data_IF_309707209609
#
_entry.id   IF_309707209609
#
_cell.length_a   1.000
_cell.length_b   1.000
_cell.length_c   1.000
_cell.angle_alpha   90.00
_cell.angle_beta   90.00
_cell.angle_gamma   90.00
#
_symmetry.space_group_name_H-M   'P 1'
#
loop_
_entity.id
_entity.type
_entity.pdbx_description
1 polymer ?
#
# COMPACT_ATOMS: atom_id res chain seq x y z
N UNK A 1 -9.88 26.86 10.47
CA UNK A 1 -8.44 25.94 10.54
C UNK A 1 -7.24 26.04 9.50
N UNK A 2 -5.94 25.84 9.26
CA UNK A 2 -4.98 26.07 8.71
C UNK A 2 -5.11 24.30 7.39
N UNK A 3 -4.99 25.41 6.28
CA UNK A 3 -4.70 24.15 5.02
C UNK A 3 -3.63 24.55 4.15
N UNK A 4 -2.88 23.51 3.58
CA UNK A 4 -2.01 23.53 2.20
C UNK A 4 -2.75 23.63 1.15
N UNK A 5 -2.92 24.44 0.46
CA UNK A 5 -4.21 24.60 -1.04
C UNK A 5 -2.90 24.42 -1.99
N UNK A 6 -3.09 23.64 -3.10
CA UNK A 6 -2.39 23.56 -3.95
C UNK A 6 -2.85 24.37 -5.34
N UNK A 7 -2.20 24.96 -6.04
CA UNK A 7 -2.40 26.26 -6.88
C UNK A 7 -2.08 25.70 -8.80
N UNK A 8 -2.81 24.90 -9.50
CA UNK A 8 -1.81 24.52 -10.23
C UNK A 8 -1.72 25.72 -11.53
N UNK A 9 -1.14 26.57 -11.32
CA UNK A 9 -0.94 27.71 -12.38
C UNK A 9 0.43 27.39 -13.65
N UNK A 10 -0.53 26.90 -14.55
CA UNK A 10 0.91 26.66 -15.54
C UNK A 10 2.02 27.88 -15.74
N UNK A 11 3.46 28.26 -15.12
CA UNK A 11 4.04 26.69 -15.72
C UNK A 11 4.66 26.13 -14.10
N UNK A 12 4.44 26.81 -13.29
CA UNK A 12 4.44 26.56 -11.65
C UNK A 12 3.32 25.99 -11.02
N UNK A 13 3.69 25.36 -10.25
CA UNK A 13 2.43 24.55 -8.91
C UNK A 13 2.78 25.40 -8.10
N UNK A 14 1.99 26.05 -7.45
CA UNK A 14 2.37 27.18 -5.76
C UNK A 14 1.13 26.36 -4.91
N UNK A 15 2.09 26.58 -3.71
CA UNK A 15 1.41 25.96 -2.48
C UNK A 15 1.02 27.12 -1.28
N UNK A 16 0.46 27.17 -0.70
CA UNK A 16 -0.24 28.11 0.03
C UNK A 16 -0.98 28.05 1.05
N UNK A 17 -0.49 28.29 2.12
CA UNK A 17 -1.35 27.74 3.57
C UNK A 17 -2.68 28.81 3.88
N UNK A 18 -3.70 28.52 3.77
CA UNK A 18 -4.51 29.01 3.49
C UNK A 18 -5.88 28.93 4.94
N UNK A 19 -6.40 30.34 5.57
CA UNK A 19 -7.53 30.02 6.34
C UNK A 19 -8.65 29.19 6.29
N UNK A 20 -9.34 28.20 5.90
CA UNK A 20 -10.81 27.83 5.76
C UNK A 20 -11.57 27.21 6.73
N UNK A 21 -12.84 27.27 6.12
CA UNK A 21 -13.64 26.94 7.66
C UNK A 21 -13.22 25.13 8.20
N UNK A 22 -13.59 24.89 9.33
CA UNK A 22 -13.94 23.42 10.07
C UNK A 22 -14.70 22.06 9.02
N UNK A 23 -14.21 21.66 8.26
CA UNK A 23 -14.82 20.75 7.46
C UNK A 23 -15.79 19.83 8.59
N UNK A 24 -17.60 19.74 8.32
CA UNK A 24 -18.17 18.93 9.13
C UNK A 24 -18.21 17.90 8.66
N UNK A 25 -18.02 16.77 9.91
CA UNK A 25 -18.61 15.10 8.99
C UNK A 25 -19.26 15.38 8.88
N UNK A 26 -19.87 14.63 7.35
CA UNK A 26 -21.14 13.61 7.38
C UNK A 26 -21.59 12.57 7.65
N UNK A 27 -22.70 11.73 8.30
CA UNK A 27 -23.04 10.75 8.28
C UNK A 27 -22.03 9.81 8.69
N UNK A 28 -21.33 9.17 8.26
CA UNK A 28 -20.25 8.01 8.29
C UNK A 28 -19.04 8.62 8.69
N UNK A 29 -18.83 10.07 8.16
CA UNK A 29 -17.24 10.59 8.63
C UNK A 29 -16.76 10.72 9.95
N UNK A 30 -15.89 10.93 9.85
CA UNK A 30 -14.84 11.15 11.14
C UNK A 30 -14.15 12.20 11.25
N UNK A 31 -14.01 13.29 12.02
CA UNK A 31 -13.39 15.08 12.22
C UNK A 31 -12.23 14.31 12.98
N UNK A 32 -10.84 14.50 11.98
CA UNK A 32 -9.85 13.78 12.66
C UNK A 32 -8.94 14.99 12.86
N UNK A 33 -8.09 15.79 14.02
CA UNK A 33 -6.89 16.67 14.19
C UNK A 33 -5.82 15.94 14.36
N UNK A 34 -5.09 16.73 13.13
CA UNK A 34 -3.56 16.03 13.24
C UNK A 34 -2.70 16.45 13.96
N UNK A 35 -1.73 15.42 13.98
CA UNK A 35 -0.59 15.48 15.40
C UNK A 35 0.31 14.86 14.93
N UNK A 36 1.32 15.02 14.25
CA UNK A 36 3.07 14.53 14.24
C UNK A 36 1.82 13.62 12.52
N UNK A 37 1.86 13.60 11.80
CA UNK A 37 1.57 13.11 10.62
C UNK A 37 0.22 11.96 10.45
N UNK A 38 -0.14 11.74 12.12
CA UNK A 38 -1.37 11.16 12.32
C UNK A 38 -2.26 11.99 13.08
N UNK A 39 -3.50 11.49 14.01
CA UNK A 39 -4.92 12.19 14.16
C UNK A 39 -5.11 11.58 15.38
N UNK A 40 -6.12 12.41 16.63
CA UNK A 40 -6.84 12.29 16.97
C UNK A 40 -8.28 12.30 16.73
N UNK A 41 -9.51 11.62 16.76
CA UNK A 41 -11.11 11.62 16.38
C UNK A 41 -11.50 12.93 17.80
N UNK A 42 -12.23 13.59 16.93
CA UNK A 42 -12.44 14.97 17.46
C UNK A 42 -14.14 15.07 17.58
N UNK A 43 -14.59 14.17 16.64
CA UNK A 43 -15.73 14.70 16.20
C UNK A 43 -16.13 13.53 15.18
N UNK A 44 -17.42 12.61 15.44
CA UNK A 44 -18.44 12.06 14.68
C UNK A 44 -20.20 12.60 14.08
N UNK A 45 -20.26 11.84 12.87
CA UNK A 45 -20.79 12.24 11.80
C UNK A 45 -22.38 11.53 12.52
N UNK A 46 -23.10 11.86 12.55
CA UNK A 46 -24.26 11.63 12.85
C UNK A 46 -25.03 10.21 12.82
N UNK A 47 -24.28 9.20 12.21
CA UNK A 47 -24.57 8.18 12.49
C UNK A 47 -23.18 7.48 13.08
N UNK A 48 -22.14 8.30 13.67
CA UNK A 48 -21.02 7.88 13.95
C UNK A 48 -21.29 8.41 16.38
N UNK A 49 -22.16 9.32 15.72
CA UNK A 49 -23.08 9.67 17.65
C UNK A 49 -24.01 7.93 17.74
N UNK A 50 -23.53 8.12 19.00
CA UNK A 50 -24.40 6.73 19.91
C UNK A 50 -26.17 7.34 19.53
N UNK A 51 -26.57 6.65 18.44
CA UNK A 51 -27.96 6.55 18.05
C UNK A 51 -28.14 4.83 17.82
N UNK A 52 -29.06 3.82 18.71
CA UNK A 52 -29.26 2.44 18.64
C UNK A 52 -29.07 2.09 17.52
N UNK A 53 -28.10 0.88 16.76
CA UNK A 53 -28.29 0.24 15.39
C UNK A 53 -27.13 0.94 14.42
N UNK A 54 -25.88 1.26 14.86
CA UNK A 54 -24.98 0.49 13.87
C UNK A 54 -23.17 0.75 15.07
N UNK A 55 -22.59 -0.01 15.93
CA UNK A 55 -21.45 0.16 16.73
C UNK A 55 -20.44 0.43 15.49
N UNK A 56 -20.25 1.38 15.37
CA UNK A 56 -19.10 2.27 14.25
C UNK A 56 -17.71 1.71 15.42
N UNK A 57 -16.81 1.28 15.71
CA UNK A 57 -15.48 0.85 16.39
C UNK A 57 -14.35 2.40 16.95
N UNK A 58 -15.16 3.62 16.38
CA UNK A 58 -13.80 4.86 16.83
C UNK A 58 -14.79 5.26 17.72
N UNK A 59 -14.26 6.35 18.75
CA UNK A 59 -14.86 7.38 19.53
C UNK A 59 -14.11 8.47 19.61
N UNK A 60 -14.59 9.43 20.05
CA UNK A 60 -13.90 10.63 20.37
C UNK A 60 -12.74 10.45 21.29
N UNK A 61 -11.59 10.92 20.54
CA UNK A 61 -10.51 10.74 21.45
C UNK A 61 -9.05 9.97 21.31
N UNK A 62 -10.15 8.45 20.32
CA UNK A 62 -8.70 7.77 19.77
C UNK A 62 -7.90 8.17 18.67
N UNK A 63 -6.81 7.27 18.87
CA UNK A 63 -6.13 7.47 17.44
C UNK A 63 -6.14 6.94 16.36
N UNK A 64 -5.87 7.82 15.36
CA UNK A 64 -5.77 7.00 14.17
C UNK A 64 -5.29 7.96 12.66
N UNK A 65 -5.14 7.07 11.70
CA UNK A 65 -4.56 6.97 10.57
C UNK A 65 -5.78 7.59 9.73
N UNK A 66 -6.34 8.63 9.04
CA UNK A 66 -7.02 8.67 8.51
C UNK A 66 -6.93 8.28 6.84
N UNK A 67 -7.60 7.55 6.14
CA UNK A 67 -7.23 7.75 4.71
C UNK A 67 -8.55 8.67 4.12
N UNK A 68 -8.18 9.52 3.82
CA UNK A 68 -8.69 10.83 3.44
C UNK A 68 -9.04 10.66 1.58
N UNK A 69 -10.36 10.92 1.23
CA UNK A 69 -10.78 10.82 -0.08
C UNK A 69 -10.16 11.57 -1.04
N UNK A 70 -9.04 11.29 -2.24
CA UNK A 70 -8.18 11.79 -2.54
C UNK A 70 -8.84 12.93 -3.89
N UNK A 71 -8.05 13.71 -3.91
CA UNK A 71 -8.86 14.78 -4.59
C UNK A 71 -10.19 15.83 -4.52
N UNK A 72 -10.73 15.35 -2.86
CA UNK A 72 -11.76 16.24 -2.36
C UNK A 72 -11.27 17.26 -1.62
N UNK A 73 -11.89 18.51 -1.05
CA UNK A 73 -11.49 18.99 -0.12
C UNK A 73 -11.53 18.78 1.34
N UNK A 74 -10.72 19.46 1.72
CA UNK A 74 -10.60 18.80 3.39
C UNK A 74 -9.23 18.27 3.62
N UNK A 75 -7.94 17.93 2.81
CA UNK A 75 -7.13 16.96 3.00
C UNK A 75 -6.33 16.57 4.31
N UNK A 76 -5.63 16.01 4.02
CA UNK A 76 -4.46 15.67 5.18
C UNK A 76 -3.45 16.70 5.68
N UNK A 77 -3.16 17.77 4.36
CA UNK A 77 -1.85 19.02 4.81
C UNK A 77 -3.24 19.96 5.28
N UNK A 78 -3.23 19.64 6.43
CA UNK A 78 -4.64 20.20 6.94
C UNK A 78 -4.58 20.28 8.85
N UNK A 79 -5.13 21.31 9.55
CA UNK A 79 -5.28 20.75 10.66
C UNK A 79 -6.10 19.85 11.33
N UNK A 80 -7.13 19.61 10.78
CA UNK A 80 -8.09 18.79 10.71
C UNK A 80 -8.53 18.46 9.53
N UNK A 81 -9.09 17.15 9.13
CA UNK A 81 -9.41 16.29 7.99
C UNK A 81 -10.69 15.55 8.29
N UNK A 82 -11.62 15.52 7.08
CA UNK A 82 -12.53 14.49 7.84
C UNK A 82 -12.18 13.48 6.47
N UNK A 83 -12.55 12.19 7.22
CA UNK A 83 -12.65 10.67 6.41
C UNK A 83 -13.60 9.53 6.95
N UNK A 84 -14.04 9.01 5.93
CA UNK A 84 -15.39 8.16 6.32
C UNK A 84 -14.34 6.88 7.47
N UNK A 85 -15.51 6.68 8.41
CA UNK A 85 -14.68 6.15 9.24
C UNK A 85 -14.52 4.07 8.96
N UNK A 86 -14.85 3.76 7.70
CA UNK A 86 -14.32 2.42 7.32
C UNK A 86 -13.35 2.90 6.46
N UNK A 87 -13.12 3.88 6.19
CA UNK A 87 -11.07 4.25 5.72
C UNK A 87 -10.51 5.08 6.92
N UNK A 88 -10.80 4.02 7.99
CA UNK A 88 -9.85 5.24 9.10
C UNK A 88 -9.37 4.32 9.73
N UNK A 89 -8.06 4.35 10.08
CA UNK A 89 -7.00 3.31 10.51
C UNK A 89 -7.02 3.39 12.31
N UNK A 90 -7.23 2.83 13.02
CA UNK A 90 -7.18 2.50 14.57
C UNK A 90 -5.48 2.42 14.94
N UNK A 91 -5.02 3.79 15.71
CA UNK A 91 -3.99 2.85 16.05
C UNK A 91 -3.46 2.47 17.68
N UNK A 92 -3.13 1.34 17.37
CA UNK A 92 -3.02 1.14 18.96
C UNK A 92 -2.16 1.65 19.90
N UNK A 93 -2.45 1.52 21.28
CA UNK A 93 -1.56 2.27 22.21
C UNK A 93 0.06 2.21 22.18
N UNK A 94 0.29 1.52 22.07
CA UNK A 94 1.90 1.06 21.51
C UNK A 94 2.78 1.93 20.69
N UNK A 95 1.93 2.28 19.71
CA UNK A 95 2.49 2.25 18.28
C UNK A 95 2.92 4.25 18.32
N UNK A 96 3.59 4.59 18.03
CA UNK A 96 3.78 6.59 17.84
C UNK A 96 3.06 6.77 16.46
N UNK A 97 3.20 8.14 16.69
CA UNK A 97 2.11 7.96 15.28
C UNK A 97 3.00 8.36 14.44
N UNK A 98 4.29 9.27 14.05
CA UNK A 98 5.23 8.39 12.89
C UNK A 98 5.51 7.17 12.42
N UNK A 99 5.12 6.57 13.09
CA UNK A 99 5.53 4.79 12.69
C UNK A 99 4.29 4.46 12.03
N UNK A 100 2.55 5.18 12.85
CA UNK A 100 1.23 4.75 12.28
C UNK A 100 1.19 5.54 10.57
N UNK A 101 1.56 7.29 10.86
CA UNK A 101 1.22 7.51 9.36
C UNK A 101 2.29 6.57 8.26
N UNK A 102 3.53 6.09 8.36
CA UNK A 102 3.66 5.29 6.92
C UNK A 102 3.01 4.20 6.79
N UNK A 103 1.96 3.62 8.17
CA UNK A 103 0.94 2.43 7.25
C UNK A 103 -0.41 2.00 6.42
N UNK A 104 -0.96 3.64 6.36
CA UNK A 104 -2.19 3.58 6.52
C UNK A 104 -2.16 3.37 4.08
N UNK A 105 -1.88 3.96 3.55
CA UNK A 105 -1.83 3.83 2.33
C UNK A 105 -1.18 3.21 1.74
N UNK A 106 0.37 3.11 2.47
CA UNK A 106 0.92 2.34 1.98
C UNK A 106 0.61 0.81 2.25
N UNK A 107 0.25 0.17 3.19
CA UNK A 107 -0.14 -1.35 3.27
C UNK A 107 -1.70 -1.36 2.95
N UNK A 108 -2.55 -0.23 2.75
CA UNK A 108 -3.75 -0.81 1.52
C UNK A 108 -3.36 -1.05 0.25
N UNK A 109 -2.35 -0.02 -0.04
CA UNK A 109 -2.27 -0.33 -1.34
C UNK A 109 -1.14 -1.80 -1.94
N UNK A 110 -0.24 -1.68 -0.97
CA UNK A 110 0.35 -3.03 -0.85
C UNK A 110 -0.33 -4.47 -0.89
N UNK A 111 -1.68 -4.25 -0.02
CA UNK A 111 -2.36 -5.52 0.47
C UNK A 111 -3.29 -5.60 -1.16
N UNK A 112 -3.81 -4.58 -1.58
CA UNK A 112 -4.79 -4.65 -3.02
C UNK A 112 -3.92 -5.34 -3.95
N UNK A 113 -2.65 -4.64 -4.31
CA UNK A 113 -1.76 -5.22 -4.86
C UNK A 113 -1.48 -6.54 -5.35
N UNK A 114 -1.09 -7.50 -3.83
CA UNK A 114 -1.12 -8.81 -3.67
C UNK A 114 -2.42 -9.30 -3.38
N UNK A 115 -3.04 -9.48 -2.93
CA UNK A 115 -4.32 -10.29 -2.60
C UNK A 115 -5.64 -10.10 -3.30
N UNK A 116 -5.87 -8.51 -4.05
CA UNK A 116 -6.89 -8.55 -4.77
C UNK A 116 -6.53 -8.04 -6.53
N UNK A 117 -5.81 -8.00 -6.63
CA UNK A 117 -5.04 -7.57 -7.77
C UNK A 117 -3.83 -8.97 -8.73
N UNK A 118 -3.24 -9.47 -7.85
CA UNK A 118 -2.71 -10.89 -8.25
C UNK A 118 -2.83 -12.17 -7.50
N UNK A 119 -4.63 -12.05 -6.92
CA UNK A 119 -5.28 -12.99 -6.18
C UNK A 119 -4.08 -13.84 -5.20
N UNK A 120 -3.36 -13.62 -4.78
CA UNK A 120 -2.21 -13.97 -3.99
C UNK A 120 -3.28 -14.52 -2.01
N UNK A 121 -2.82 -15.26 -1.62
CA UNK A 121 -3.23 -15.75 -0.34
C UNK A 121 -3.34 -14.71 0.07
N UNK A 122 -3.93 -14.31 1.01
CA UNK A 122 -4.08 -13.49 2.33
C UNK A 122 -3.65 -13.87 3.47
N UNK A 123 -2.81 -13.61 4.68
CA UNK A 123 -2.12 -13.99 5.71
C UNK A 123 -3.15 -14.89 6.39
N UNK A 124 -4.66 -14.89 7.00
CA UNK A 124 -5.27 -15.58 7.55
C UNK A 124 -5.62 -17.03 6.53
N UNK A 125 -5.44 -17.22 5.75
CA UNK A 125 -5.75 -17.93 4.88
C UNK A 125 -4.54 -18.93 4.61
N UNK A 126 -4.64 -20.23 5.50
CA UNK A 126 -3.07 -20.71 5.56
C UNK A 126 -2.84 -21.95 4.44
N UNK A 127 -1.86 -21.88 4.17
CA UNK A 127 -1.19 -22.70 3.07
C UNK A 127 -0.95 -23.99 3.43
N UNK A 128 -1.37 -24.71 2.66
CA UNK A 128 -0.93 -26.43 3.43
C UNK A 128 1.05 -26.74 3.21
N UNK A 129 1.87 -27.59 3.97
CA UNK A 129 3.06 -27.80 3.74
C UNK A 129 3.44 -28.15 2.39
N UNK A 130 2.48 -28.88 1.42
CA UNK A 130 2.47 -29.27 0.61
C UNK A 130 2.52 -28.43 -0.64
N UNK A 131 1.77 -27.35 -0.54
CA UNK A 131 1.46 -26.66 -1.72
C UNK A 131 2.92 -26.12 -2.23
N UNK A 132 2.99 -25.89 -3.37
CA UNK A 132 4.15 -25.10 -4.29
C UNK A 132 4.20 -23.71 -3.92
N UNK A 133 5.55 -23.86 -3.82
CA UNK A 133 6.32 -22.52 -3.53
C UNK A 133 5.33 -21.34 -4.12
N UNK A 134 5.12 -20.21 -4.47
CA UNK A 134 4.76 -18.95 -5.18
C UNK A 134 6.11 -17.79 -5.02
N UNK A 135 6.68 -18.13 -6.02
CA UNK A 135 7.61 -17.13 -6.42
C UNK A 135 6.99 -15.30 -6.64
N UNK A 136 7.50 -14.63 -6.35
CA UNK A 136 7.01 -13.23 -6.09
C UNK A 136 8.16 -12.39 -6.54
N UNK A 137 8.38 -11.45 -7.80
CA UNK A 137 9.57 -10.60 -7.91
C UNK A 137 8.89 -9.25 -7.65
N UNK A 138 9.56 -8.43 -6.10
CA UNK A 138 9.29 -7.13 -6.16
C UNK A 138 10.43 -6.32 -6.80
N UNK A 139 10.19 -5.46 -7.04
CA UNK A 139 10.94 -4.37 -8.16
C UNK A 139 11.28 -3.07 -7.14
N UNK A 140 12.09 -2.73 -6.77
CA UNK A 140 11.99 -1.13 -5.84
C UNK A 140 11.74 -1.58 -4.22
N UNK A 141 12.31 -3.07 -4.05
CA UNK A 141 12.17 -3.47 -2.80
C UNK A 141 12.52 -2.83 -1.50
N UNK A 142 13.30 -1.37 -1.14
CA UNK A 142 13.26 -0.26 -0.61
C UNK A 142 12.19 0.55 -0.28
N UNK A 143 11.11 0.62 -1.58
CA UNK A 143 10.72 2.03 -1.30
C UNK A 143 9.65 1.61 -0.28
N UNK A 144 8.52 2.54 -0.01
CA UNK A 144 7.62 2.36 1.40
C UNK A 144 6.70 1.30 0.88
N UNK A 145 6.38 1.17 -0.21
CA UNK A 145 5.17 0.44 -0.56
C UNK A 145 5.17 -1.13 -0.72
N UNK A 146 6.71 -1.38 -1.17
CA UNK A 146 7.41 -2.20 -1.90
C UNK A 146 7.38 -3.07 -0.29
N UNK A 147 8.38 -2.31 0.73
CA UNK A 147 8.47 -3.08 1.94
C UNK A 147 7.37 -3.49 2.68
N UNK A 148 5.86 -2.93 2.67
CA UNK A 148 4.89 -3.35 3.25
C UNK A 148 4.33 -4.61 2.40
N UNK A 149 4.26 -4.51 1.06
CA UNK A 149 4.55 -5.99 -0.05
C UNK A 149 5.41 -6.92 0.82
N UNK A 150 6.44 -7.00 1.16
CA UNK A 150 7.43 -7.82 1.51
C UNK A 150 6.78 -8.49 2.86
N UNK A 151 6.50 -7.71 3.87
CA UNK A 151 6.28 -7.70 5.25
C UNK A 151 4.80 -8.96 5.14
N UNK A 152 3.82 -8.14 3.94
CA UNK A 152 2.60 -9.07 4.09
C UNK A 152 2.92 -10.20 3.08
N UNK A 153 3.74 -10.55 2.29
CA UNK A 153 3.93 -11.89 1.33
C UNK A 153 4.43 -12.54 2.01
N UNK A 154 5.51 -12.06 2.94
CA UNK A 154 5.77 -13.12 4.40
C UNK A 154 4.84 -13.50 5.16
N UNK A 155 3.87 -12.42 5.70
CA UNK A 155 2.83 -13.05 6.69
C UNK A 155 1.84 -13.82 5.57
N UNK A 156 2.01 -14.11 4.38
CA UNK A 156 1.37 -15.25 3.92
C UNK A 156 2.22 -16.13 3.35
N UNK A 157 2.87 -16.83 3.97
CA UNK A 157 4.21 -17.48 3.51
C UNK A 157 3.96 -17.72 1.48
N UNK A 158 4.22 -16.48 1.29
CA UNK A 158 4.47 -16.24 -0.57
C UNK A 158 6.23 -16.17 -0.18
N UNK A 159 6.76 -16.93 -1.29
CA UNK A 159 8.54 -17.34 -1.07
C UNK A 159 8.38 -18.03 -2.34
N UNK A 160 9.59 -18.66 -2.99
CA UNK A 160 10.59 -17.16 -2.86
C UNK A 160 10.13 -15.78 -3.12
N UNK A 161 10.80 -14.37 -2.10
CA UNK A 161 10.85 -13.17 -2.88
C UNK A 161 11.96 -12.82 -3.52
N UNK A 162 12.18 -12.47 -4.50
CA UNK A 162 12.91 -12.05 -5.36
C UNK A 162 12.67 -10.58 -5.33
N UNK A 163 13.68 -10.06 -4.42
CA UNK A 163 13.47 -8.56 -4.33
C UNK A 163 14.85 -7.71 -4.81
N UNK A 164 13.76 -6.71 -5.52
CA UNK A 164 15.15 -5.50 -6.87
C UNK A 164 15.06 -5.05 -5.90
N UNK A 165 16.65 -4.07 -5.88
CA UNK A 165 16.98 -3.26 -4.29
C UNK A 165 18.21 -3.04 -5.26
N UNK A 166 18.90 -1.12 -5.22
CA UNK A 166 19.99 -1.07 -5.11
C UNK A 166 20.95 -0.34 -3.62
N UNK A 167 21.16 0.58 -2.93
CA UNK A 167 21.88 1.19 -2.26
C UNK A 167 21.21 0.69 -0.71
N UNK A 168 19.84 0.90 -0.82
CA UNK A 168 19.25 0.43 0.60
C UNK A 168 19.11 -1.45 1.05
N UNK A 169 19.82 -2.23 -0.03
CA UNK A 169 20.06 -3.78 0.13
C UNK A 169 20.10 -3.97 1.68
N UNK A 170 21.20 -3.51 2.63
CA UNK A 170 21.11 -4.35 3.69
C UNK A 170 20.26 -3.39 4.65
N UNK A 171 18.96 -2.69 4.47
CA UNK A 171 17.65 -2.89 5.08
C UNK A 171 16.80 -4.40 4.82
N UNK A 172 16.54 -4.33 3.55
CA UNK A 172 15.62 -5.28 2.81
C UNK A 172 16.01 -6.18 2.98
N UNK A 173 17.16 -6.68 3.10
CA UNK A 173 18.64 -8.41 3.63
C UNK A 173 17.47 -8.44 5.31
N UNK A 174 17.14 -7.63 5.85
CA UNK A 174 16.69 -7.50 7.18
C UNK A 174 14.90 -8.24 7.03
N UNK A 175 14.64 -8.17 5.91
CA UNK A 175 12.97 -8.17 5.55
C UNK A 175 12.98 -9.62 5.15
N UNK A 176 14.12 -10.58 4.26
CA UNK A 176 13.83 -11.39 4.25
C UNK A 176 14.00 -12.77 4.49
N UNK A 177 13.51 -13.83 4.12
CA UNK A 177 14.17 -15.10 4.33
C UNK A 177 14.66 -15.77 3.80
N UNK A 178 15.65 -16.10 3.82
CA UNK A 178 16.75 -16.86 3.03
C UNK A 178 16.80 -18.64 3.04
N UNK A 179 16.65 -19.15 4.30
CA UNK A 179 16.18 -20.72 3.62
C UNK A 179 14.94 -20.79 3.00
N UNK A 180 13.67 -19.82 2.95
CA UNK A 180 12.46 -20.03 1.92
C UNK A 180 13.07 -19.54 0.26
N UNK A 181 14.30 -19.25 0.16
CA UNK A 181 14.79 -18.94 -1.20
C UNK A 181 14.73 -17.37 -1.33
N UNK A 182 13.97 -16.56 -0.52
CA UNK A 182 14.00 -15.16 -0.47
C UNK A 182 15.57 -14.49 -0.97
N UNK A 183 15.94 -13.63 -1.68
CA UNK A 183 17.24 -13.43 -2.29
C UNK A 183 16.92 -11.71 -2.68
N UNK A 184 17.87 -11.27 -2.37
CA UNK A 184 17.94 -9.78 -3.02
C UNK A 184 18.99 -9.86 -4.12
N UNK A 185 18.18 -9.03 -5.49
CA UNK A 185 19.20 -8.57 -6.74
C UNK A 185 19.21 -7.30 -6.70
N UNK A 186 20.75 -6.50 -7.17
CA UNK A 186 21.07 -5.13 -7.23
C UNK A 186 20.76 -5.18 -9.03
N UNK A 187 19.83 -4.42 -8.91
CA UNK A 187 19.57 -3.88 -10.81
C UNK A 187 20.83 -2.68 -10.99
N UNK A 188 21.48 -1.98 -10.78
CA UNK A 188 22.82 -1.30 -10.77
C UNK A 188 23.63 -2.28 -11.16
N UNK A 189 23.77 -3.29 -11.09
CA UNK A 189 24.53 -4.58 -12.07
C UNK A 189 23.84 -4.58 -13.45
N UNK A 190 23.53 -3.90 -13.57
CA UNK A 190 22.36 -3.84 -15.28
C UNK A 190 21.56 -4.72 -15.58
N UNK A 191 20.41 -4.40 -16.64
CA UNK A 191 19.45 -5.30 -16.74
C UNK A 191 19.32 -6.75 -17.01
N UNK A 192 20.39 -6.68 -17.64
CA UNK A 192 20.37 -8.51 -18.40
C UNK A 192 21.42 -9.41 -17.27
N UNK A 193 21.85 -8.82 -16.27
CA UNK A 193 22.39 -9.32 -14.98
C UNK A 193 21.71 -9.63 -14.27
N UNK A 194 20.72 -8.34 -13.98
CA UNK A 194 19.31 -8.26 -13.22
C UNK A 194 18.45 -9.79 -13.76
N UNK A 195 18.15 -9.82 -14.67
CA UNK A 195 17.33 -10.95 -15.30
C UNK A 195 18.24 -12.13 -15.42
N UNK A 196 19.17 -12.45 -15.64
CA UNK A 196 20.54 -14.06 -15.22
C UNK A 196 20.24 -13.74 -13.58
N UNK A 197 20.52 -13.32 -12.95
CA UNK A 197 20.45 -13.24 -11.28
C UNK A 197 18.69 -14.07 -11.10
N UNK A 198 18.05 -13.24 -11.35
CA UNK A 198 16.11 -13.54 -11.24
C UNK A 198 16.37 -15.21 -11.78
N UNK A 199 16.56 -15.52 -12.93
CA UNK A 199 16.37 -16.86 -13.93
C UNK A 199 17.32 -17.33 -12.88
N UNK A 200 18.20 -17.26 -12.38
CA UNK A 200 19.15 -18.58 -11.63
C UNK A 200 18.15 -18.43 -10.32
N UNK A 201 18.34 -17.82 -9.76
CA UNK A 201 17.47 -17.67 -8.03
C UNK A 201 16.20 -18.37 -8.18
N UNK A 202 15.52 -18.38 -9.32
CA UNK A 202 14.13 -19.49 -9.43
C UNK A 202 14.59 -20.33 -9.84
N UNK A 203 15.57 -20.65 -10.70
CA UNK A 203 16.11 -22.63 -11.26
C UNK A 203 14.93 -22.69 -12.07
N UNK A 204 13.99 -23.88 -11.92
CA UNK A 204 13.36 -24.35 -12.72
C UNK A 204 11.62 -23.90 -12.35
N UNK A 205 11.71 -23.14 -11.39
CA UNK A 205 10.12 -22.72 -10.97
C UNK A 205 9.09 -21.63 -11.77
N UNK A 206 8.01 -21.34 -12.35
CA UNK A 206 7.86 -20.90 -12.46
C UNK A 206 7.07 -19.46 -12.19
N UNK A 207 7.49 -18.08 -12.41
CA UNK A 207 7.21 -17.25 -11.69
C UNK A 207 6.26 -15.83 -12.11
N UNK A 208 5.04 -15.96 -11.81
CA UNK A 208 3.66 -15.31 -12.40
C UNK A 208 3.77 -14.43 -11.84
N UNK A 209 4.09 -13.63 -10.63
CA UNK A 209 3.47 -12.46 -9.57
C UNK A 209 4.88 -11.19 -10.15
N UNK A 210 4.44 -10.33 -9.90
CA UNK A 210 5.45 -9.24 -9.89
C UNK A 210 4.93 -8.19 -9.34
N UNK A 211 5.16 -7.27 -9.02
CA UNK A 211 5.29 -6.20 -8.17
C UNK A 211 6.29 -5.02 -8.64
N UNK A 212 5.59 -3.92 -9.25
CA UNK A 212 6.76 -2.64 -9.78
C UNK A 212 5.81 -1.35 -9.63
N UNK A 213 5.52 -0.83 -8.44
CA UNK A 213 5.28 0.59 -8.01
C UNK A 213 5.98 2.21 -8.67
N UNK A 214 7.51 1.72 -9.04
CA UNK A 214 8.43 2.54 -9.24
C UNK A 214 8.14 2.92 -10.68
N UNK A 215 8.04 1.74 -11.51
CA UNK A 215 7.96 1.88 -12.69
C UNK A 215 8.80 2.47 -13.61
N UNK A 216 9.82 3.18 -13.13
CA UNK A 216 10.83 4.37 -13.89
C UNK A 216 11.26 3.42 -15.03
N UNK A 217 12.21 3.92 -16.15
CA UNK A 217 12.68 3.81 -16.71
C UNK A 217 11.98 2.46 -17.50
N UNK A 218 10.90 1.97 -17.53
CA UNK A 218 10.23 0.98 -18.06
C UNK A 218 10.56 -0.14 -17.42
N UNK A 219 11.00 -0.16 -16.53
CA UNK A 219 11.15 -1.31 -15.61
C UNK A 219 10.59 -2.48 -15.55
N UNK A 220 8.98 -2.43 -15.72
CA UNK A 220 7.77 -2.68 -15.68
C UNK A 220 8.15 -4.09 -17.01
N UNK A 221 8.62 -3.41 -18.03
CA UNK A 221 8.78 -3.93 -19.53
C UNK A 221 9.70 -5.16 -19.27
N UNK A 222 10.99 -4.92 -18.51
CA UNK A 222 11.67 -5.78 -17.95
C UNK A 222 11.25 -6.99 -17.23
N UNK A 223 10.20 -6.19 -16.26
CA UNK A 223 10.09 -7.70 -15.07
C UNK A 223 9.49 -8.59 -15.93
N UNK A 224 8.44 -7.92 -17.27
CA UNK A 224 7.42 -8.54 -17.77
C UNK A 224 8.16 -9.85 -18.61
N UNK A 225 9.42 -9.35 -19.04
CA UNK A 225 9.97 -10.25 -19.70
C UNK A 225 10.33 -11.54 -19.20
N UNK A 226 10.62 -11.55 -17.87
CA UNK A 226 11.26 -12.50 -17.04
C UNK A 226 10.26 -13.42 -16.24
N UNK A 227 8.61 -12.61 -16.34
CA UNK A 227 7.51 -13.46 -15.81
C UNK A 227 7.34 -15.12 -17.06
N UNK A 228 6.91 -16.17 -16.09
CA UNK A 228 5.92 -17.40 -16.97
C UNK A 228 4.46 -16.78 -18.25
N UNK A 229 4.50 -17.36 -18.64
CA UNK A 229 2.89 -17.37 -19.52
C UNK A 229 1.84 -17.54 -18.43
N UNK A 230 0.72 -16.08 -18.92
CA UNK A 230 -0.28 -15.95 -17.86
C UNK A 230 0.26 -15.06 -16.55
N UNK A 231 1.53 -14.86 -16.77
CA UNK A 231 2.07 -13.69 -15.35
C UNK A 231 1.21 -12.15 -15.63
N UNK A 232 1.51 -12.28 -13.65
CA UNK A 232 0.94 -10.62 -14.06
C UNK A 232 2.00 -9.92 -13.58
N UNK A 233 1.84 -8.39 -14.18
CA UNK A 233 2.88 -7.27 -13.33
C UNK A 233 1.69 -6.01 -12.72
N UNK A 234 2.16 -6.13 -11.33
CA UNK A 234 1.58 -5.05 -10.65
C UNK A 234 2.23 -3.86 -10.61
N UNK A 235 1.13 -2.29 -10.92
CA UNK A 235 1.77 -1.23 -11.41
C UNK A 235 1.21 -0.21 -10.99
N UNK A 236 1.96 1.06 -10.37
CA UNK A 236 1.03 2.27 -10.44
C UNK A 236 0.84 2.93 -11.23
N UNK A 237 -0.39 3.23 -10.45
CA UNK A 237 -1.63 4.23 -11.97
C UNK A 237 -0.72 5.76 -11.62
N UNK A 238 0.19 6.37 -11.43
CA UNK A 238 0.70 7.53 -11.59
C UNK A 238 0.43 8.19 -13.36
N UNK A 239 1.35 7.29 -13.90
CA UNK A 239 1.88 7.48 -14.96
C UNK A 239 0.37 7.48 -16.51
N UNK A 240 0.55 8.76 -17.39
CA UNK A 240 0.17 8.55 -18.25
C UNK A 240 0.93 7.79 -19.40
N UNK A 241 0.78 6.32 -18.63
CA UNK A 241 1.30 5.37 -19.34
C UNK A 241 0.03 5.08 -20.24
N UNK A 242 0.08 5.61 -21.73
CA UNK A 242 -0.80 4.79 -22.53
C UNK A 242 -0.26 3.42 -22.85
N UNK A 243 -0.20 2.37 -22.21
CA UNK A 243 0.34 1.10 -22.75
C UNK A 243 -0.10 0.88 -24.22
N UNK A 244 0.57 0.84 -24.97
CA UNK A 244 0.23 0.67 -26.12
C UNK A 244 0.85 -0.55 -26.94
N UNK A 245 1.40 -1.66 -25.89
CA UNK A 245 2.02 -2.96 -26.06
C UNK A 245 0.73 -3.95 -24.85
N UNK A 246 0.40 -4.22 -25.20
CA UNK A 246 0.21 -5.80 -23.97
C UNK A 246 0.51 -6.80 -24.92
N UNK A 247 1.28 -7.00 -24.20
CA UNK A 247 1.87 -8.35 -24.48
C UNK A 247 0.69 -9.98 -24.24
N UNK A 248 0.75 -10.21 -25.21
CA UNK A 248 -0.24 -11.72 -25.40
C UNK A 248 0.06 -12.39 -24.09
N UNK A 249 0.96 -12.50 -23.65
CA UNK A 249 1.86 -13.91 -22.47
C UNK A 249 1.84 -12.75 -21.68
N UNK A 250 1.42 -11.63 -20.76
CA UNK A 250 1.62 -11.38 -19.73
C UNK A 250 0.57 -10.08 -19.02
N UNK A 251 -0.08 -10.50 -18.14
CA UNK A 251 -0.86 -9.19 -18.15
C UNK A 251 -0.23 -8.22 -17.51
N UNK A 252 -1.09 -6.95 -17.37
CA UNK A 252 -0.56 -5.88 -16.33
C UNK A 252 -2.05 -5.23 -15.34
N UNK A 253 -1.58 -5.66 -14.38
CA UNK A 253 -2.86 -5.15 -13.30
C UNK A 253 -2.20 -3.59 -12.65
N UNK A 254 -3.33 -2.74 -12.49
CA UNK A 254 -2.99 -1.00 -12.21
C UNK A 254 -3.53 -0.91 -10.76
N UNK A 255 -2.27 -0.77 -9.91
CA UNK A 255 -2.60 -0.28 -8.82
C UNK A 255 -3.19 1.44 -8.86
N UNK A 256 -4.56 1.19 -8.54
CA UNK A 256 -5.27 3.02 -8.46
C UNK A 256 -5.16 3.52 -7.16
N UNK A 257 -3.70 4.09 -6.93
CA UNK A 257 -3.80 5.42 -5.74
C UNK A 257 -4.67 6.36 -5.61
N UNK A 258 -4.80 6.92 -7.28
CA UNK A 258 -6.09 7.94 -6.79
C UNK A 258 -7.52 7.23 -7.78
N UNK A 259 -8.62 7.36 -6.95
CA UNK A 259 -9.54 7.11 -7.34
C UNK A 259 -10.40 7.85 -8.42
N UNK A 260 -10.05 7.31 -9.68
CA UNK A 260 -10.61 7.91 -11.24
C UNK A 260 -11.83 7.15 -11.25
N UNK A 261 -11.69 5.95 -10.76
CA UNK A 261 -12.69 5.16 -11.36
C UNK A 261 -13.47 4.59 -9.87
N UNK A 262 -14.95 5.50 -9.75
CA UNK A 262 -15.83 5.16 -8.44
C UNK A 262 -16.49 3.75 -8.44
N UNK A 263 -16.20 3.41 -9.23
CA UNK A 263 -16.90 1.58 -9.26
C UNK A 263 -16.17 0.96 -8.94
N UNK A 264 -14.82 0.74 -9.67
CA UNK A 264 -13.31 -0.24 -8.77
C UNK A 264 -13.18 0.27 -7.72
N UNK A 265 -13.14 1.74 -7.54
CA UNK A 265 -12.81 2.45 -5.24
C UNK A 265 -13.79 1.43 -4.71
N UNK A 266 -15.39 1.65 -5.10
CA UNK A 266 -16.71 1.04 -3.81
C UNK A 266 -16.48 -0.40 -3.95
N UNK A 267 -15.86 -0.95 -5.38
CA UNK A 267 -15.81 -2.39 -5.14
C UNK A 267 -14.58 -2.82 -3.99
N UNK A 268 -13.71 -2.41 -3.51
CA UNK A 268 -12.37 -2.09 -2.34
C UNK A 268 -12.06 -2.00 -1.30
N UNK A 269 -13.80 -1.23 -0.74
CA UNK A 269 -13.99 -0.55 0.58
C UNK A 269 -14.30 -1.40 1.55
N UNK A 270 -14.49 -2.63 0.82
CA UNK A 270 -14.83 -4.00 2.48
C UNK A 270 -13.61 -4.51 2.57
N UNK A 271 -13.12 -4.74 1.74
CA UNK A 271 -11.17 -5.11 1.53
C UNK A 271 -10.72 -4.56 2.34
N UNK A 272 -10.84 -3.20 2.31
CA UNK A 272 -9.90 -1.89 2.71
C UNK A 272 -10.49 -2.20 4.54
N UNK A 273 -11.72 -1.74 4.36
CA UNK A 273 -11.87 -2.58 5.86
C UNK A 273 -11.64 -3.69 6.89
N UNK A 274 -11.74 -4.81 6.34
CA UNK A 274 -10.94 -5.86 6.68
C UNK A 274 -9.38 -5.79 6.66
N UNK A 275 -8.81 -4.93 5.70
CA UNK A 275 -7.70 -4.96 5.98
C UNK A 275 -7.08 -4.20 7.03
N UNK A 276 -7.32 -2.67 7.33
CA UNK A 276 -7.04 -2.16 8.00
C UNK A 276 -6.94 -2.79 9.65
N UNK A 277 -8.20 -3.54 10.00
CA UNK A 277 -8.69 -4.14 11.37
C UNK A 277 -7.77 -5.11 11.44
N UNK A 278 -7.24 -5.92 10.44
CA UNK A 278 -6.17 -7.22 10.51
C UNK A 278 -4.33 -6.28 10.56
N UNK A 279 -4.23 -5.83 10.26
CA UNK A 279 -3.00 -4.73 10.20
C UNK A 279 -3.12 -4.28 11.80
N UNK A 280 -4.11 -3.43 12.43
CA UNK A 280 -4.21 -3.18 13.62
C UNK A 280 -4.18 -3.97 14.74
N UNK A 281 -4.81 -5.38 14.51
CA UNK A 281 -4.45 -6.41 15.12
C UNK A 281 -3.19 -6.66 14.93
N UNK A 282 -2.16 -6.86 13.85
CA UNK A 282 -1.06 -7.67 14.13
C UNK A 282 -0.39 -6.10 14.30
N UNK A 283 -0.49 -5.06 14.45
CA UNK A 283 0.66 -4.25 15.19
C UNK A 283 0.19 -4.22 16.74
N UNK A 284 -0.58 -4.07 17.12
CA UNK A 284 -1.56 -4.40 18.34
C UNK A 284 -0.45 -5.98 19.16
N UNK A 285 -0.45 -7.16 18.61
CA UNK A 285 0.34 -7.91 18.63
C UNK A 285 1.96 -8.13 18.89
N UNK A 286 2.32 -6.87 18.26
CA UNK A 286 4.13 -6.64 17.69
C UNK A 286 4.31 -7.87 16.64
N UNK A 287 3.88 -8.20 15.46
CA UNK A 287 3.44 -9.03 14.36
C UNK A 287 4.05 -8.27 13.46
N UNK A 288 3.62 -6.74 13.12
CA UNK A 288 3.95 -6.09 12.14
C UNK A 288 4.63 -4.33 13.15
N UNK A 289 5.42 -3.60 12.00
CA UNK A 289 5.63 -2.38 12.19
C UNK A 289 6.03 -1.69 11.68
N UNK A 290 5.93 -0.50 11.57
CA UNK A 290 5.54 0.82 10.43
C UNK A 290 7.34 1.15 10.16
N UNK A 291 7.15 1.60 9.43
CA UNK A 291 8.64 1.93 8.87
C UNK A 291 8.94 3.57 8.82
N UNK A 292 9.71 3.32 9.99
CA UNK A 292 10.79 4.66 10.34
C UNK A 292 11.86 4.88 8.97
N UNK A 293 11.44 6.06 8.48
CA UNK A 293 12.39 6.48 7.40
C UNK A 293 13.00 7.24 7.58
#
# INVERSE_FOLDING_TARGET
MKEALVFPTKPFVTTTICNVDLPVPQDNGVLCQEVEQAYYVRGLGKQGAPSNESKIESKIGDRVSPFHPMMTPGGTYAEYTVAPIEKTFLIPDGIGFESASTIALTTLAAALALFRRQSLPPPWMKRSPNTPPIPLIIYGASSALETYAIKLARNSDIHPIIAIVGESASYVKKLLVPYLGDVFIDYRSGTERMKHDIETSLGNMPVFHALDVISEKKSWVTISQVLSPGGTVSVAKTLKVTMKRKSPLVSTSVIVLQPQDTKATLADIDFAYVMFRYIARLLAIGEFEGTSI
#
